data_IF_953473269261
#
_entry.id   IF_953473269261
#
_cell.length_a   1.000
_cell.length_b   1.000
_cell.length_c   1.000
_cell.angle_alpha   90.00
_cell.angle_beta   90.00
_cell.angle_gamma   90.00
#
_symmetry.space_group_name_H-M   'P 1'
#
loop_
_entity.id
_entity.type
_entity.pdbx_description
1 polymer ?
#
# COMPACT_ATOMS: atom_id res chain seq x y z
N UNK A 1 -19.15 -28.08 -42.20
CA UNK A 1 -18.54 -26.84 -41.48
C UNK A 1 -17.30 -26.56 -41.01
N UNK A 2 -16.14 -26.72 -41.37
CA UNK A 2 -14.75 -26.30 -40.72
C UNK A 2 -14.48 -26.07 -39.58
N UNK A 3 -13.06 -26.44 -38.66
CA UNK A 3 -13.28 -26.57 -37.59
C UNK A 3 -12.73 -24.71 -37.79
N UNK A 4 -12.08 -24.47 -39.04
CA UNK A 4 -11.27 -22.80 -39.50
C UNK A 4 -12.69 -22.14 -38.98
N UNK A 5 -14.08 -22.26 -39.70
CA UNK A 5 -15.33 -21.73 -39.93
C UNK A 5 -15.75 -21.07 -38.52
N UNK A 6 -15.35 -22.06 -37.36
CA UNK A 6 -16.55 -21.40 -36.05
C UNK A 6 -15.33 -20.55 -35.02
N UNK A 7 -14.02 -20.72 -35.98
CA UNK A 7 -13.26 -20.22 -35.15
C UNK A 7 -12.50 -18.71 -35.50
N UNK A 8 -12.10 -18.48 -37.01
CA UNK A 8 -12.16 -17.38 -37.73
C UNK A 8 -13.07 -16.71 -37.95
N UNK A 9 -13.58 -15.16 -37.40
CA UNK A 9 -14.25 -14.00 -37.89
C UNK A 9 -13.12 -13.63 -39.22
N UNK A 10 -14.35 -13.26 -40.08
CA UNK A 10 -13.81 -13.12 -41.39
C UNK A 10 -13.35 -11.44 -41.16
N UNK A 11 -13.98 -10.57 -40.23
CA UNK A 11 -13.68 -9.25 -40.32
C UNK A 11 -13.81 -9.20 -38.26
N UNK A 12 -12.52 -8.35 -38.04
CA UNK A 12 -12.16 -8.09 -36.83
C UNK A 12 -12.10 -6.53 -37.07
N UNK A 13 -12.97 -5.92 -36.08
CA UNK A 13 -12.51 -4.40 -36.32
C UNK A 13 -11.72 -3.33 -34.96
N UNK A 14 -10.77 -2.82 -35.10
CA UNK A 14 -9.91 -2.67 -33.66
C UNK A 14 -10.29 -0.91 -34.01
N UNK A 15 -10.01 -0.25 -33.21
CA UNK A 15 -10.24 0.92 -32.89
C UNK A 15 -9.85 2.30 -33.54
N UNK A 16 -8.89 1.98 -34.40
CA UNK A 16 -8.29 2.67 -35.53
C UNK A 16 -9.65 2.46 -36.77
N UNK A 17 -10.55 1.62 -36.46
CA UNK A 17 -11.43 1.55 -37.73
C UNK A 17 -12.94 2.18 -37.42
N UNK A 18 -12.99 2.44 -36.43
CA UNK A 18 -14.35 2.91 -35.88
C UNK A 18 -14.07 4.07 -35.48
N UNK A 19 -15.54 5.30 -35.54
CA UNK A 19 -15.80 6.20 -34.52
C UNK A 19 -17.02 6.22 -34.00
N UNK A 20 -17.02 6.30 -32.48
CA UNK A 20 -18.41 6.51 -31.68
C UNK A 20 -19.21 7.42 -32.67
N UNK A 21 -20.90 7.57 -32.43
CA UNK A 21 -21.25 8.39 -33.58
C UNK A 21 -21.99 9.06 -32.17
N UNK A 22 -21.85 10.73 -31.99
CA UNK A 22 -22.26 11.29 -30.77
C UNK A 22 -23.86 10.74 -30.81
N UNK A 23 -24.13 10.77 -29.82
CA UNK A 23 -25.57 10.58 -28.84
C UNK A 23 -26.42 11.59 -28.19
N UNK A 24 -27.38 12.16 -28.36
CA UNK A 24 -28.32 13.06 -27.32
C UNK A 24 -27.61 12.41 -25.98
N UNK A 25 -27.41 13.70 -24.76
CA UNK A 25 -27.09 13.41 -23.52
C UNK A 25 -27.40 14.29 -22.59
N UNK A 26 -28.22 13.87 -21.33
CA UNK A 26 -28.44 15.03 -20.55
C UNK A 26 -27.68 14.74 -19.32
N UNK A 27 -26.62 13.97 -19.23
CA UNK A 27 -25.33 14.08 -18.51
C UNK A 27 -24.31 14.73 -18.35
N UNK A 28 -23.96 15.96 -17.33
CA UNK A 28 -22.76 16.47 -17.91
C UNK A 28 -21.67 15.66 -17.28
N UNK A 29 -20.54 15.75 -17.95
CA UNK A 29 -19.50 15.20 -17.58
C UNK A 29 -18.59 14.99 -16.35
N UNK A 30 -19.10 15.96 -15.41
CA UNK A 30 -18.83 15.63 -14.13
C UNK A 30 -19.80 14.71 -13.03
N UNK A 31 -20.83 14.36 -13.91
CA UNK A 31 -22.11 13.74 -13.27
C UNK A 31 -21.88 12.06 -13.84
N UNK A 32 -21.27 11.80 -14.42
CA UNK A 32 -20.88 10.70 -15.14
C UNK A 32 -20.38 9.56 -14.50
N UNK A 33 -20.91 8.28 -14.05
CA UNK A 33 -20.46 7.09 -13.26
C UNK A 33 -19.96 6.26 -13.97
N UNK A 34 -18.68 6.17 -14.19
CA UNK A 34 -17.83 4.97 -15.39
C UNK A 34 -17.47 4.09 -14.70
N UNK A 35 -18.07 3.50 -12.90
CA UNK A 35 -17.95 2.15 -12.15
C UNK A 35 -18.51 1.09 -13.10
N UNK A 36 -17.56 0.06 -13.16
CA UNK A 36 -17.79 -1.30 -13.58
C UNK A 36 -17.61 -2.43 -12.41
N UNK A 37 -17.91 -3.91 -12.72
CA UNK A 37 -17.65 -4.87 -12.34
C UNK A 37 -16.94 -5.32 -13.47
N UNK A 38 -15.25 -5.73 -12.31
CA UNK A 38 -13.97 -6.70 -13.50
C UNK A 38 -14.15 -8.14 -12.84
N UNK A 39 -15.07 -8.54 -12.05
CA UNK A 39 -15.17 -9.98 -11.44
C UNK A 39 -16.55 -10.16 -10.86
N UNK A 40 -17.14 -11.42 -9.96
CA UNK A 40 -18.00 -11.10 -9.37
C UNK A 40 -18.04 -10.32 -8.20
N UNK A 41 -16.83 -10.45 -7.23
CA UNK A 41 -16.93 -9.38 -6.23
C UNK A 41 -15.43 -8.49 -6.44
N UNK A 42 -15.18 -8.19 -7.57
CA UNK A 42 -14.45 -6.99 -7.55
C UNK A 42 -15.19 -5.65 -8.62
N UNK A 43 -15.40 -4.70 -7.88
CA UNK A 43 -15.85 -3.34 -8.52
C UNK A 43 -14.92 -2.71 -8.35
N UNK A 44 -14.76 -1.56 -10.04
CA UNK A 44 -14.18 -0.84 -10.54
C UNK A 44 -14.70 0.74 -9.95
N UNK A 45 -13.89 2.12 -9.82
CA UNK A 45 -14.64 3.02 -10.09
C UNK A 45 -14.20 3.82 -11.16
N UNK A 46 -13.24 2.99 -11.77
CA UNK A 46 -12.59 3.45 -13.41
C UNK A 46 -12.57 2.22 -14.11
N UNK A 47 -13.29 2.07 -15.25
CA UNK A 47 -12.82 0.68 -16.13
C UNK A 47 -11.54 0.65 -17.11
N UNK A 48 -10.79 0.67 -16.17
CA UNK A 48 -9.04 0.54 -16.41
C UNK A 48 -8.65 -0.03 -15.65
N UNK A 49 -8.03 -1.62 -16.34
CA UNK A 49 -7.08 -2.55 -15.85
C UNK A 49 -5.88 -3.14 -16.56
N UNK A 50 -5.04 -3.32 -16.03
CA UNK A 50 -3.71 -3.21 -16.72
C UNK A 50 -3.40 -4.92 -16.74
N UNK A 51 -3.07 -5.57 -17.93
CA UNK A 51 -2.76 -6.48 -18.43
C UNK A 51 -1.49 -7.09 -17.87
N UNK A 52 -1.46 -8.52 -17.56
CA UNK A 52 -0.67 -9.15 -16.37
C UNK A 52 0.92 -9.35 -17.73
N UNK A 53 1.48 -8.71 -17.96
CA UNK A 53 2.81 -8.32 -18.90
C UNK A 53 3.67 -8.57 -17.95
N UNK A 54 4.46 -9.15 -18.32
CA UNK A 54 5.88 -9.27 -17.90
C UNK A 54 6.54 -7.74 -17.82
N UNK A 55 7.57 -6.88 -17.41
CA UNK A 55 8.13 -5.08 -17.08
C UNK A 55 7.03 -4.33 -16.95
N UNK A 56 5.67 -4.79 -17.19
CA UNK A 56 4.64 -3.56 -17.10
C UNK A 56 3.90 -3.56 -15.85
N UNK A 57 3.40 -4.71 -16.18
CA UNK A 57 2.73 -4.49 -14.59
C UNK A 57 3.28 -5.35 -13.42
N UNK A 58 3.71 -4.54 -12.73
CA UNK A 58 3.99 -4.96 -11.31
C UNK A 58 3.58 -3.77 -10.27
N UNK A 59 4.26 -3.92 -9.04
CA UNK A 59 3.66 -3.35 -7.73
C UNK A 59 3.61 -1.69 -8.77
N UNK A 60 4.92 -0.80 -8.80
CA UNK A 60 4.51 0.73 -9.28
C UNK A 60 3.25 0.90 -9.76
N UNK A 61 2.91 -0.07 -11.37
CA UNK A 61 1.91 0.60 -11.52
C UNK A 61 0.49 -0.32 -11.47
N UNK A 62 0.52 -1.02 -10.64
CA UNK A 62 -0.77 -1.01 -9.99
C UNK A 62 -1.32 -0.88 -8.68
N UNK A 63 -0.33 0.04 -8.32
CA UNK A 63 -0.57 0.92 -7.02
C UNK A 63 -1.33 2.51 -7.82
N UNK A 64 -0.49 2.58 -8.91
CA UNK A 64 -0.84 4.13 -8.94
C UNK A 64 -2.40 3.76 -10.39
N UNK A 65 -2.55 2.71 -10.90
CA UNK A 65 -4.17 2.21 -11.20
C UNK A 65 -5.09 2.08 -9.83
N UNK A 66 -4.52 2.03 -9.03
CA UNK A 66 -5.61 1.41 -7.56
C UNK A 66 -5.97 3.24 -7.21
N UNK A 67 -4.75 3.50 -7.09
CA UNK A 67 -5.08 4.95 -6.29
C UNK A 67 -5.89 5.65 -7.92
N UNK A 68 -5.98 5.37 -8.85
CA UNK A 68 -7.14 6.54 -9.91
C UNK A 68 -8.62 5.78 -9.36
N UNK A 69 -8.57 4.20 -9.02
CA UNK A 69 -9.81 3.30 -8.98
C UNK A 69 -9.55 2.12 -9.78
N UNK A 70 -8.65 1.99 -10.83
CA UNK A 70 -8.53 1.04 -11.58
C UNK A 70 -8.19 -0.25 -10.74
N UNK A 71 -7.81 -1.62 -11.27
CA UNK A 71 -6.74 -2.60 -10.96
C UNK A 71 -5.83 -2.72 -11.69
N UNK A 72 -4.68 -3.39 -11.37
CA UNK A 72 -3.55 -3.89 -11.69
C UNK A 72 -3.43 -5.51 -11.75
N UNK A 73 -3.31 -6.01 -12.83
CA UNK A 73 -3.30 -7.67 -12.63
C UNK A 73 -1.61 -8.13 -12.44
N UNK A 74 -0.84 -8.25 -11.38
CA UNK A 74 0.58 -8.75 -11.58
C UNK A 74 0.65 -10.24 -12.21
N UNK A 75 1.64 -9.88 -13.07
CA UNK A 75 1.93 -10.82 -13.73
C UNK A 75 2.94 -12.08 -13.29
N UNK A 76 3.22 -13.73 -13.57
CA UNK A 76 3.55 -14.68 -13.25
C UNK A 76 4.69 -14.68 -13.77
N UNK A 77 5.78 -14.06 -14.61
CA UNK A 77 7.22 -14.45 -15.15
C UNK A 77 7.79 -13.71 -13.68
N UNK A 78 7.38 -14.42 -13.09
CA UNK A 78 8.16 -14.56 -11.17
C UNK A 78 8.21 -15.57 -10.11
N UNK A 79 9.02 -15.76 -9.10
CA UNK A 79 8.85 -16.60 -7.94
C UNK A 79 7.44 -16.53 -7.39
N UNK A 80 7.30 -17.14 -6.94
CA UNK A 80 5.56 -17.21 -6.12
C UNK A 80 6.12 -16.56 -4.50
N UNK A 81 7.13 -16.24 -4.45
CA UNK A 81 7.40 -15.26 -3.26
C UNK A 81 7.43 -13.95 -3.80
N UNK A 82 8.15 -13.40 -4.79
CA UNK A 82 8.38 -12.37 -5.70
C UNK A 82 6.88 -12.04 -5.91
N UNK A 83 6.41 -12.80 -6.27
CA UNK A 83 4.40 -12.43 -6.59
C UNK A 83 3.91 -12.05 -5.20
N UNK A 84 4.01 -12.42 -4.50
CA UNK A 84 3.76 -12.10 -3.29
C UNK A 84 3.76 -11.13 -2.71
N UNK A 85 4.99 -10.92 -2.91
CA UNK A 85 6.17 -9.18 -2.41
C UNK A 85 5.43 -8.13 -3.09
N UNK A 86 5.30 -8.23 -4.65
CA UNK A 86 4.66 -7.61 -5.19
C UNK A 86 2.34 -7.36 -4.88
N UNK A 87 2.38 -8.06 -4.36
CA UNK A 87 0.49 -8.08 -4.14
C UNK A 87 0.53 -7.69 -2.44
N UNK A 88 1.72 -8.22 -1.40
CA UNK A 88 1.58 -7.50 -0.57
C UNK A 88 1.99 -5.79 -0.27
N UNK A 89 2.94 -5.48 -1.53
CA UNK A 89 3.15 -4.01 -1.54
C UNK A 89 2.09 -3.30 -2.18
N UNK A 90 0.84 -3.62 -3.01
CA UNK A 90 0.47 -2.75 -3.40
C UNK A 90 -0.94 -2.74 -2.27
N UNK A 91 -1.12 -3.94 -1.52
CA UNK A 91 -2.18 -3.90 -0.53
C UNK A 91 -1.58 -2.91 0.21
N UNK A 92 0.10 -2.96 0.76
CA UNK A 92 -0.05 -1.96 1.43
C UNK A 92 -0.42 -0.22 1.48
N UNK A 93 -0.06 -0.29 0.25
CA UNK A 93 -0.44 1.10 -0.57
C UNK A 93 -1.56 1.42 -0.93
N UNK A 94 -2.11 0.76 -0.66
CA UNK A 94 -3.97 0.84 -0.96
C UNK A 94 -4.53 2.09 0.14
N UNK A 95 -4.00 1.69 1.28
CA UNK A 95 -5.21 2.41 2.50
C UNK A 95 -4.20 2.98 2.66
N UNK A 96 -3.10 4.20 2.27
CA UNK A 96 -1.95 5.35 3.16
C UNK A 96 -1.65 4.22 4.34
N UNK A 97 -2.28 3.06 5.02
CA UNK A 97 -1.88 2.34 6.23
C UNK A 97 -0.73 1.19 5.57
N UNK A 98 0.23 1.21 6.24
CA UNK A 98 0.92 -0.32 5.88
C UNK A 98 0.61 -1.41 6.82
N UNK A 99 0.00 -2.57 6.34
CA UNK A 99 -0.36 -3.42 7.46
C UNK A 99 0.85 -4.20 7.35
N UNK A 100 0.87 -4.91 8.62
CA UNK A 100 2.62 -5.72 8.73
C UNK A 100 3.92 -4.66 8.46
N UNK A 101 3.97 -3.38 9.56
CA UNK A 101 5.37 -2.98 9.05
C UNK A 101 6.27 -3.34 9.69
N UNK A 102 7.79 -3.75 9.40
CA UNK A 102 8.71 -3.57 10.25
C UNK A 102 8.42 -3.23 11.03
N UNK A 103 9.06 -4.40 12.60
CA UNK A 103 8.97 -4.10 13.82
C UNK A 103 9.85 -4.35 13.79
N UNK A 104 10.71 -3.92 15.19
CA UNK A 104 12.30 -4.15 16.33
C UNK A 104 11.65 -4.81 18.03
N UNK A 105 12.26 -5.67 18.38
CA UNK A 105 12.24 -5.23 19.57
C UNK A 105 13.37 -4.72 20.88
N UNK A 106 12.78 -4.30 22.28
CA UNK A 106 13.57 -3.25 22.42
C UNK A 106 14.77 -4.11 22.99
N UNK A 107 15.16 -4.80 22.91
CA UNK A 107 16.55 -5.78 23.17
C UNK A 107 17.74 -5.43 22.23
N UNK A 108 17.31 -5.44 20.24
CA UNK A 108 17.95 -4.51 19.94
C UNK A 108 18.66 -3.69 19.93
N UNK A 109 20.02 -3.56 19.39
CA UNK A 109 20.57 -2.25 19.26
C UNK A 109 20.44 -1.28 18.15
N UNK A 110 20.76 0.04 18.50
CA UNK A 110 20.88 1.06 17.50
C UNK A 110 21.34 1.02 16.04
N UNK A 111 22.39 -0.18 15.90
CA UNK A 111 22.75 -0.61 14.92
C UNK A 111 21.76 -1.61 13.99
N UNK A 112 21.38 -2.01 14.50
CA UNK A 112 20.14 -2.92 14.05
C UNK A 112 19.09 -2.38 13.83
N UNK A 113 18.33 -1.41 14.39
CA UNK A 113 17.97 -0.86 13.48
C UNK A 113 17.85 0.39 12.39
N UNK A 114 19.09 0.96 12.62
CA UNK A 114 19.76 1.67 11.39
C UNK A 114 19.95 0.90 10.13
N UNK A 115 20.56 -0.41 10.41
CA UNK A 115 20.60 -1.29 9.17
C UNK A 115 18.71 -1.86 8.77
N UNK A 116 17.89 -1.79 9.43
CA UNK A 116 16.57 -2.34 9.29
C UNK A 116 16.27 -1.05 8.01
N UNK A 117 16.57 0.73 8.89
CA UNK A 117 16.20 1.79 7.81
C UNK A 117 16.30 1.48 6.59
N UNK A 118 18.02 0.99 6.38
CA UNK A 118 18.53 1.73 5.71
C UNK A 118 18.69 0.07 4.62
N UNK A 119 18.14 -0.78 4.83
CA UNK A 119 17.80 -1.86 3.96
C UNK A 119 16.39 -2.03 3.64
N UNK A 120 15.28 -1.24 4.18
CA UNK A 120 14.15 -1.26 3.60
C UNK A 120 13.46 0.44 3.47
N UNK A 121 14.70 1.42 3.17
CA UNK A 121 14.52 2.88 2.85
C UNK A 121 13.12 3.19 3.92
N UNK A 122 13.04 3.04 4.50
CA UNK A 122 12.46 3.78 5.99
C UNK A 122 13.20 4.43 7.18
N UNK A 123 11.72 5.42 7.21
CA UNK A 123 12.66 6.68 8.38
C UNK A 123 12.29 6.49 9.88
N UNK A 124 11.47 5.20 10.14
CA UNK A 124 10.79 4.60 11.89
C UNK A 124 10.40 3.56 11.88
N UNK A 125 10.35 2.91 12.76
CA UNK A 125 10.10 1.20 13.25
C UNK A 125 9.01 1.47 14.21
N UNK A 126 8.01 0.86 14.57
CA UNK A 126 7.62 0.45 16.13
C UNK A 126 8.03 -0.38 16.67
N UNK A 127 8.22 -0.04 17.87
CA UNK A 127 8.77 -1.76 18.60
C UNK A 127 7.57 -2.03 19.29
N UNK A 128 7.82 -3.46 19.50
CA UNK A 128 6.96 -4.32 19.84
C UNK A 128 7.31 -5.57 21.15
N UNK A 129 6.54 -5.58 22.05
CA UNK A 129 7.17 -6.82 23.04
C UNK A 129 7.07 -8.62 21.99
N UNK A 130 6.53 -9.28 22.64
CA UNK A 130 6.66 -10.69 22.46
C UNK A 130 5.25 -10.81 22.05
N UNK A 131 4.48 -10.75 23.00
CA UNK A 131 2.99 -10.69 21.77
C UNK A 131 2.43 -9.73 21.07
N UNK A 132 3.52 -9.03 20.28
CA UNK A 132 3.08 -7.31 19.26
C UNK A 132 2.37 -6.70 19.67
N UNK A 133 2.53 -6.19 21.23
CA UNK A 133 1.80 -4.76 21.67
C UNK A 133 3.09 -4.33 21.47
N UNK A 134 2.66 -2.83 21.15
CA UNK A 134 3.27 -1.66 20.76
C UNK A 134 3.72 -1.11 22.20
N UNK A 135 5.05 -0.93 22.18
CA UNK A 135 5.36 -0.20 23.49
C UNK A 135 6.47 0.49 23.17
N UNK A 136 6.63 1.16 21.89
CA UNK A 136 7.78 2.33 21.44
C UNK A 136 7.69 2.60 19.93
N UNK A 137 8.15 3.40 19.39
CA UNK A 137 8.55 3.57 18.54
C UNK A 137 10.23 4.26 18.30
N UNK A 138 11.05 4.11 17.46
CA UNK A 138 12.16 4.73 17.06
C UNK A 138 12.41 5.23 15.82
N UNK A 139 12.92 5.99 15.70
CA UNK A 139 12.60 7.07 14.09
C UNK A 139 13.72 7.85 14.06
N UNK A 140 14.28 8.15 12.49
CA UNK A 140 15.47 8.84 12.36
C UNK A 140 16.08 9.77 13.19
N UNK A 141 14.87 10.33 13.63
CA UNK A 141 15.15 11.69 14.68
C UNK A 141 15.97 11.09 15.72
N UNK A 142 15.52 10.17 16.48
CA UNK A 142 15.90 9.44 17.65
C UNK A 142 17.16 8.98 17.56
N UNK A 143 17.54 8.32 16.38
CA UNK A 143 19.03 8.09 15.79
C UNK A 143 19.82 8.72 15.37
N UNK A 144 19.61 9.50 15.13
CA UNK A 144 20.31 11.01 14.11
C UNK A 144 21.63 11.39 14.85
N UNK A 145 21.52 11.19 16.44
CA UNK A 145 22.78 11.97 17.31
C UNK A 145 23.46 10.94 17.87
N UNK A 146 23.17 9.54 17.84
CA UNK A 146 23.39 8.32 18.66
C UNK A 146 24.80 7.81 17.89
N UNK A 147 25.74 7.62 18.60
CA UNK A 147 27.19 7.34 18.54
C UNK A 147 27.49 6.11 18.65
N UNK A 148 27.03 5.59 19.87
CA UNK A 148 26.99 4.29 20.06
C UNK A 148 25.74 3.59 19.43
N UNK A 149 26.75 3.01 18.75
CA UNK A 149 25.76 1.95 17.99
C UNK A 149 25.01 0.19 19.02
N UNK A 150 26.06 0.33 19.85
CA UNK A 150 25.46 -1.25 20.75
C UNK A 150 24.37 -0.91 21.93
N UNK A 151 23.69 0.66 21.63
CA UNK A 151 23.10 1.13 22.39
C UNK A 151 21.50 0.64 22.61
N UNK A 152 20.91 -0.31 23.22
CA UNK A 152 19.76 -0.87 22.97
C UNK A 152 18.50 0.28 22.85
N UNK A 153 17.67 -0.47 22.41
CA UNK A 153 16.28 0.79 21.45
C UNK A 153 15.50 0.92 22.50
N UNK A 154 16.21 0.30 24.16
CA UNK A 154 14.62 0.54 24.68
C UNK A 154 15.09 1.94 25.71
N UNK A 155 16.25 2.54 25.36
CA UNK A 155 16.88 3.70 25.85
C UNK A 155 16.88 4.81 24.91
N UNK A 156 16.44 4.22 23.61
CA UNK A 156 16.53 5.31 22.45
C UNK A 156 15.04 5.81 21.77
N UNK A 157 13.90 4.98 22.01
CA UNK A 157 13.06 4.91 22.03
C UNK A 157 11.62 5.89 22.52
N UNK A 158 10.84 6.30 21.68
CA UNK A 158 9.78 7.25 22.60
C UNK A 158 8.60 5.66 23.35
N UNK A 159 8.39 6.19 24.40
CA UNK A 159 7.83 4.90 24.63
C UNK A 159 6.80 5.45 25.54
N UNK A 160 7.22 7.04 26.18
CA UNK A 160 6.20 7.44 26.78
C UNK A 160 5.19 8.46 25.73
N UNK A 161 4.01 8.92 25.72
CA UNK A 161 2.83 9.70 25.18
C UNK A 161 2.93 9.36 23.85
N UNK A 162 3.04 7.99 23.66
CA UNK A 162 2.69 7.64 22.13
C UNK A 162 1.36 7.82 21.15
N UNK A 163 1.26 7.96 20.33
CA UNK A 163 0.23 8.48 19.65
C UNK A 163 0.10 7.44 18.88
N UNK A 164 -1.39 6.79 18.98
CA UNK A 164 -1.70 5.70 18.18
C UNK A 164 -2.94 5.45 17.96
N UNK A 165 -3.62 5.03 16.48
CA UNK A 165 -4.98 5.46 16.40
C UNK A 165 -5.56 3.58 16.21
N UNK A 166 -6.95 3.58 16.11
CA UNK A 166 -7.62 1.89 15.89
C UNK A 166 -7.66 2.16 14.58
N UNK A 167 -7.75 0.98 13.78
CA UNK A 167 -8.26 0.67 12.44
C UNK A 167 -9.61 1.41 11.64
N UNK A 168 -10.61 1.28 13.17
CA UNK A 168 -11.88 1.96 12.74
C UNK A 168 -11.91 3.71 12.71
N UNK A 169 -10.65 4.16 12.63
CA UNK A 169 -10.63 5.32 13.22
C UNK A 169 -9.67 6.16 11.99
N UNK A 170 -9.72 5.45 10.80
CA UNK A 170 -8.57 5.56 9.80
C UNK A 170 -8.57 7.10 8.65
N UNK A 171 -9.85 7.13 8.93
CA UNK A 171 -10.61 8.62 8.14
C UNK A 171 -9.74 9.75 9.39
N UNK A 172 -9.44 10.09 9.89
CA UNK A 172 -9.05 11.22 10.98
C UNK A 172 -7.62 10.79 10.88
N UNK A 173 -6.88 9.83 10.75
CA UNK A 173 -5.28 9.88 11.05
C UNK A 173 -4.79 10.89 10.12
N UNK A 174 -5.32 11.70 9.56
CA UNK A 174 -4.53 12.64 8.71
C UNK A 174 -4.49 14.18 9.59
N UNK A 175 -5.41 14.09 10.17
CA UNK A 175 -5.51 15.42 11.25
C UNK A 175 -4.86 14.63 12.45
N UNK A 176 -4.75 13.48 12.99
CA UNK A 176 -3.88 13.22 14.01
C UNK A 176 -2.53 13.71 13.88
N UNK A 177 -2.00 13.14 12.48
CA UNK A 177 -0.41 13.29 12.37
C UNK A 177 -0.35 14.82 12.46
N UNK A 178 -1.05 15.58 11.40
CA UNK A 178 -1.10 17.18 11.23
C UNK A 178 -0.85 17.91 12.50
N UNK A 179 -1.93 17.33 13.64
CA UNK A 179 -2.14 17.96 14.95
C UNK A 179 -0.92 18.02 15.82
N UNK A 180 -0.58 16.80 15.99
CA UNK A 180 0.61 16.19 17.03
C UNK A 180 1.85 16.26 16.36
N UNK A 181 1.56 16.87 15.07
CA UNK A 181 3.69 17.26 14.24
C UNK A 181 3.92 15.87 14.04
N UNK A 182 3.31 14.60 14.09
CA UNK A 182 4.39 13.40 13.85
C UNK A 182 3.95 12.84 12.21
N UNK A 183 5.09 12.27 11.93
CA UNK A 183 5.05 11.54 10.09
C UNK A 183 4.27 10.08 10.21
N UNK A 184 4.35 9.29 11.52
CA UNK A 184 4.21 8.01 11.69
C UNK A 184 3.08 7.87 12.52
N UNK A 185 1.56 7.13 12.65
CA UNK A 185 1.20 6.83 13.15
C UNK A 185 0.78 5.33 13.55
N UNK A 186 0.93 4.72 14.51
CA UNK A 186 0.73 3.40 14.45
C UNK A 186 -0.78 3.40 14.86
N UNK A 187 -1.16 2.14 14.06
CA UNK A 187 -2.77 1.58 14.32
C UNK A 187 -2.58 0.12 15.10
N UNK A 188 -3.37 0.28 15.96
CA UNK A 188 -3.55 -0.74 17.12
C UNK A 188 -4.67 -1.20 16.85
N UNK A 189 -5.03 -2.31 17.86
CA UNK A 189 -6.22 -3.05 17.85
C UNK A 189 -6.83 -2.78 19.82
N UNK A 190 -7.74 -3.67 20.12
CA UNK A 190 -8.06 -3.18 21.24
C UNK A 190 -7.77 -4.12 22.53
N UNK A 191 -6.72 -4.48 21.72
CA UNK A 191 -5.89 -5.17 23.07
C UNK A 191 -4.45 -4.68 23.01
N UNK A 192 -4.48 -3.47 22.41
CA UNK A 192 -2.85 -2.88 22.13
C UNK A 192 -1.92 -3.42 21.17
N UNK A 193 -2.06 -4.20 20.13
CA UNK A 193 -1.14 -4.97 19.45
C UNK A 193 -1.18 -4.24 18.12
N UNK A 194 0.23 -4.49 17.30
CA UNK A 194 0.51 -3.38 16.24
C UNK A 194 -0.62 -4.18 14.98
N UNK A 195 -1.34 -3.39 14.67
CA UNK A 195 -2.23 -3.46 13.19
C UNK A 195 -1.52 -2.99 12.00
N UNK A 196 -0.80 -1.98 12.43
CA UNK A 196 -0.33 -1.13 11.72
C UNK A 196 0.17 0.05 11.53
N UNK A 197 0.76 0.43 9.94
CA UNK A 197 1.38 2.18 10.42
C UNK A 197 0.98 3.04 9.31
N UNK A 198 0.58 3.84 9.60
CA UNK A 198 0.45 4.79 9.18
C UNK A 198 1.60 5.87 8.76
N UNK A 199 1.81 6.44 7.84
CA UNK A 199 2.68 7.43 7.22
C UNK A 199 2.39 8.63 6.20
N UNK A 200 2.62 9.68 7.25
CA UNK A 200 2.57 10.64 6.10
C UNK A 200 3.64 10.78 5.11
N UNK A 201 3.09 10.52 4.06
CA UNK A 201 4.15 11.24 2.93
C UNK A 201 4.09 12.40 2.04
N UNK A 202 5.25 13.19 2.12
CA UNK A 202 5.08 14.02 1.35
C UNK A 202 4.62 14.13 -0.01
#
# INVERSE_FOLDING_TARGET
MSFIDERVQPTGLTFDDVLLVPAYSEVLPREVNVTSRFSRNIKLNIPIVSAAMDTVTEAPLAIALAREGGIGVIHKNMSIAEQAAHVRRVKRAENGMIYDPITISKEHTVGDALALMQENKIGGIPVIDAERRLIGIVTNRDLRFQRDMHRLISEVMTSENLITTHSSELAHAADVLLNNKIEKLPVVDNEGKLVGLITYKD
#
